data_IF_743172412047
#
_entry.id   IF_743172412047
#
_cell.length_a   1.000
_cell.length_b   1.000
_cell.length_c   1.000
_cell.angle_alpha   90.00
_cell.angle_beta   90.00
_cell.angle_gamma   90.00
#
_symmetry.space_group_name_H-M   'P 1'
#
loop_
_entity.id
_entity.type
_entity.pdbx_description
1 polymer ?
#
# COMPACT_ATOMS: atom_id res chain seq x y z
N UNK A 1 16.39 70.11 78.68
CA UNK A 1 16.43 69.55 79.64
C UNK A 1 14.64 68.63 79.69
N UNK A 2 14.92 67.51 78.65
CA UNK A 2 14.61 65.91 79.41
C UNK A 2 13.60 66.02 80.61
N UNK A 3 12.84 64.95 80.58
CA UNK A 3 12.46 63.92 80.43
C UNK A 3 11.29 63.10 80.00
N UNK A 4 10.90 61.74 79.68
CA UNK A 4 9.64 61.31 79.87
C UNK A 4 8.78 61.45 78.20
N UNK A 5 7.88 60.48 79.02
CA UNK A 5 7.69 58.88 78.70
C UNK A 5 7.21 58.50 77.42
N UNK A 6 7.34 57.01 77.00
CA UNK A 6 6.12 55.45 77.32
C UNK A 6 4.75 56.56 77.48
N UNK A 7 4.07 55.39 76.56
CA UNK A 7 4.27 53.90 75.87
C UNK A 7 2.90 53.85 75.08
N UNK A 8 2.95 52.98 74.04
CA UNK A 8 1.88 51.98 73.48
C UNK A 8 0.47 51.83 74.08
N UNK A 9 -0.47 51.74 73.72
CA UNK A 9 -1.36 50.52 73.34
C UNK A 9 -2.78 50.73 72.48
N UNK A 10 -2.31 51.07 71.07
CA UNK A 10 -3.95 51.05 70.08
C UNK A 10 -3.84 49.84 69.62
N UNK A 11 -5.22 48.92 70.25
CA UNK A 11 -5.28 47.60 69.97
C UNK A 11 -5.11 47.28 68.04
N UNK A 12 -4.36 46.39 67.79
CA UNK A 12 -4.10 45.07 66.76
C UNK A 12 -5.44 44.83 66.27
N UNK A 13 -6.41 45.84 65.87
CA UNK A 13 -7.25 44.99 65.31
C UNK A 13 -6.80 44.47 64.37
N UNK A 14 -6.83 43.22 64.27
CA UNK A 14 -6.43 42.08 63.08
C UNK A 14 -6.94 42.84 61.66
N UNK A 15 -6.77 43.30 60.66
CA UNK A 15 -6.77 43.00 59.51
C UNK A 15 -7.11 41.46 58.91
N UNK A 16 -8.46 41.01 58.36
CA UNK A 16 -8.18 39.48 58.16
C UNK A 16 -7.42 38.91 57.49
N UNK A 17 -6.83 38.38 57.41
CA UNK A 17 -6.13 37.87 56.11
C UNK A 17 -6.72 37.62 54.98
N UNK A 18 -5.78 37.65 53.86
CA UNK A 18 -5.86 37.77 52.49
C UNK A 18 -5.81 36.38 52.62
N UNK A 19 -6.63 35.31 52.47
CA UNK A 19 -6.72 33.98 52.06
C UNK A 19 -7.60 34.12 50.40
N UNK A 20 -7.11 34.54 49.72
CA UNK A 20 -7.89 33.98 48.53
C UNK A 20 -6.95 34.12 46.98
N UNK A 21 -5.55 34.10 47.23
CA UNK A 21 -4.46 34.79 46.27
C UNK A 21 -3.84 33.48 45.59
N UNK A 22 -3.22 32.43 47.21
CA UNK A 22 -2.26 31.46 46.88
C UNK A 22 -2.82 30.01 46.26
N UNK A 23 -4.02 30.07 46.02
CA UNK A 23 -4.46 28.84 45.70
C UNK A 23 -4.75 28.84 44.36
N UNK A 24 -4.80 29.90 43.64
CA UNK A 24 -4.61 30.24 42.22
C UNK A 24 -3.73 30.55 41.41
N UNK A 25 -2.47 30.69 42.03
CA UNK A 25 -1.09 30.81 41.80
C UNK A 25 -0.60 29.45 41.90
N UNK A 26 -0.92 28.42 42.92
CA UNK A 26 0.03 27.13 43.06
C UNK A 26 -0.93 26.21 41.89
N UNK A 27 -2.45 26.41 41.74
CA UNK A 27 -3.70 25.33 40.81
C UNK A 27 -2.46 25.79 39.16
N UNK A 28 -2.47 27.00 39.13
CA UNK A 28 -1.64 27.33 37.43
C UNK A 28 -0.46 26.92 37.54
N UNK A 29 0.44 26.86 38.52
CA UNK A 29 1.71 26.62 38.40
C UNK A 29 1.57 25.08 38.29
N UNK A 30 0.82 23.98 39.02
CA UNK A 30 1.01 22.54 38.83
C UNK A 30 0.09 22.59 37.23
N UNK A 31 -0.93 23.15 37.30
CA UNK A 31 -1.28 23.39 35.34
C UNK A 31 -0.12 23.08 34.59
N UNK A 32 0.09 24.07 34.48
CA UNK A 32 2.10 24.34 33.63
C UNK A 32 2.60 23.89 33.90
N UNK A 33 2.94 23.32 34.92
CA UNK A 33 4.41 22.33 34.77
C UNK A 33 3.70 20.75 34.51
N UNK A 34 2.18 20.67 34.90
CA UNK A 34 1.86 19.35 34.28
C UNK A 34 1.90 19.06 33.07
N UNK A 35 1.53 20.15 32.16
CA UNK A 35 1.34 20.79 30.64
C UNK A 35 2.42 20.16 30.25
N UNK A 36 4.11 20.91 30.67
CA UNK A 36 4.93 21.39 29.85
C UNK A 36 5.40 20.02 30.04
N UNK A 37 5.65 19.30 31.03
CA UNK A 37 6.50 17.77 31.59
C UNK A 37 5.07 17.07 30.58
N UNK A 38 4.01 17.16 30.44
CA UNK A 38 3.26 16.31 29.38
C UNK A 38 4.02 16.31 27.99
N UNK A 39 3.70 17.51 27.54
CA UNK A 39 4.18 17.78 26.31
C UNK A 39 5.61 17.38 25.96
N UNK A 40 6.54 17.89 26.95
CA UNK A 40 8.51 17.03 26.89
C UNK A 40 8.12 15.48 26.31
N UNK A 41 7.55 14.86 27.94
CA UNK A 41 7.77 13.39 27.67
C UNK A 41 6.94 12.79 26.34
N UNK A 42 5.95 13.40 26.08
CA UNK A 42 4.84 12.79 24.71
C UNK A 42 5.95 13.64 23.49
N UNK A 43 6.47 14.44 23.59
CA UNK A 43 7.17 14.74 22.13
C UNK A 43 8.57 13.91 21.67
N UNK A 44 9.42 13.33 23.12
CA UNK A 44 10.51 13.14 23.21
C UNK A 44 9.86 11.34 22.31
N UNK A 45 8.96 10.60 23.29
CA UNK A 45 8.29 9.36 22.90
C UNK A 45 8.21 9.24 21.40
N UNK A 46 7.20 10.36 21.02
CA UNK A 46 7.18 10.24 19.22
C UNK A 46 8.30 10.31 18.51
N UNK A 47 9.20 11.27 19.07
CA UNK A 47 10.51 10.96 18.23
C UNK A 47 11.00 9.99 18.59
N UNK A 48 11.42 9.38 19.32
CA UNK A 48 12.14 7.93 19.85
C UNK A 48 11.35 6.92 19.01
N UNK A 49 9.72 6.60 18.97
CA UNK A 49 9.08 5.57 18.38
C UNK A 49 8.95 6.17 16.77
N UNK A 50 9.01 7.45 16.49
CA UNK A 50 9.28 7.81 14.69
C UNK A 50 10.86 7.25 14.50
N UNK A 51 12.20 7.69 14.88
CA UNK A 51 13.23 7.00 14.97
C UNK A 51 13.33 5.82 14.93
N UNK A 52 12.51 4.90 15.78
CA UNK A 52 12.60 3.47 15.08
C UNK A 52 12.58 2.61 14.15
N UNK A 53 14.39 2.55 13.39
CA UNK A 53 14.04 1.66 12.68
C UNK A 53 12.78 0.20 12.30
N UNK A 54 11.77 0.99 11.14
CA UNK A 54 11.24 -0.41 10.79
C UNK A 54 11.65 -1.51 10.82
N UNK A 55 11.45 -2.60 11.11
CA UNK A 55 11.41 -3.69 11.29
C UNK A 55 12.17 -4.50 9.26
N UNK A 56 12.88 -4.59 9.40
CA UNK A 56 13.69 -4.81 7.92
C UNK A 56 12.36 -5.43 7.14
N UNK A 57 11.82 -4.55 5.86
CA UNK A 57 10.72 -5.59 5.48
C UNK A 57 11.43 -6.85 4.65
N UNK A 58 10.65 -7.87 4.82
CA UNK A 58 11.03 -9.12 4.75
C UNK A 58 11.47 -9.31 3.14
N UNK A 59 12.53 -9.77 2.89
CA UNK A 59 13.20 -9.46 1.48
C UNK A 59 12.07 -10.68 0.98
N UNK A 60 12.00 -9.61 -0.61
CA UNK A 60 11.15 -10.02 -1.69
C UNK A 60 11.47 -12.15 -1.68
N UNK A 61 9.94 -12.17 -1.49
CA UNK A 61 10.13 -14.03 -1.54
C UNK A 61 10.42 -14.34 -3.38
N UNK A 62 11.93 -15.13 -3.20
CA UNK A 62 12.21 -15.75 -4.04
C UNK A 62 11.30 -15.77 -5.28
N UNK A 63 11.29 -15.26 -7.16
CA UNK A 63 10.42 -15.59 -7.97
C UNK A 63 10.26 -17.08 -7.78
N UNK A 64 8.66 -17.53 -7.76
CA UNK A 64 8.81 -18.77 -8.15
C UNK A 64 8.60 -19.30 -9.58
N UNK A 65 9.50 -20.04 -9.53
CA UNK A 65 10.02 -20.84 -11.15
C UNK A 65 8.55 -21.35 -11.60
N UNK A 66 7.70 -20.44 -12.80
CA UNK A 66 6.91 -20.48 -13.65
C UNK A 66 7.12 -21.76 -14.15
N UNK A 67 6.11 -22.76 -14.69
CA UNK A 67 6.01 -23.78 -15.45
C UNK A 67 6.36 -23.00 -16.48
N UNK A 68 6.16 -24.46 -17.61
CA UNK A 68 5.74 -24.66 -18.91
C UNK A 68 4.38 -24.29 -19.69
N UNK A 69 4.17 -23.55 -20.84
CA UNK A 69 3.07 -22.70 -20.92
C UNK A 69 2.44 -24.41 -21.29
N UNK A 70 1.37 -23.72 -20.65
CA UNK A 70 -0.18 -24.48 -20.72
C UNK A 70 -1.32 -24.08 -21.62
N UNK A 71 -1.96 -23.83 -22.54
CA UNK A 71 -2.77 -23.16 -23.14
C UNK A 71 -4.28 -23.77 -22.97
N UNK A 72 -5.26 -22.82 -22.00
CA UNK A 72 -6.50 -22.62 -21.56
C UNK A 72 -7.21 -22.61 -22.96
N UNK A 73 -7.60 -21.27 -23.02
CA UNK A 73 -8.53 -20.92 -23.91
C UNK A 73 -7.70 -20.40 -25.18
N UNK A 74 -8.28 -20.25 -26.49
CA UNK A 74 -7.72 -19.74 -27.57
C UNK A 74 -8.99 -19.47 -28.98
N UNK A 75 -9.04 -18.11 -28.77
CA UNK A 75 -10.63 -17.80 -29.50
C UNK A 75 -9.58 -16.67 -30.57
N UNK A 76 -10.12 -17.13 -31.92
CA UNK A 76 -9.54 -16.39 -33.00
C UNK A 76 -11.19 -15.62 -33.74
N UNK A 77 -11.27 -14.56 -33.99
CA UNK A 77 -12.31 -13.98 -34.69
C UNK A 77 -12.92 -12.74 -34.74
N UNK A 78 -13.60 -11.92 -34.75
CA UNK A 78 -14.58 -10.77 -33.93
C UNK A 78 -15.33 -11.21 -32.59
N UNK A 79 -16.08 -10.15 -32.48
CA UNK A 79 -16.74 -10.27 -30.99
C UNK A 79 -17.81 -10.71 -31.21
N UNK A 80 -18.56 -11.07 -32.72
CA UNK A 80 -19.78 -11.89 -33.22
C UNK A 80 -19.50 -12.79 -33.66
N UNK A 81 -18.31 -13.60 -34.20
CA UNK A 81 -17.90 -14.25 -35.00
C UNK A 81 -16.46 -14.72 -34.50
N UNK A 82 -16.62 -16.19 -34.25
CA UNK A 82 -15.14 -16.80 -33.52
C UNK A 82 -15.14 -18.76 -34.00
N UNK A 83 -14.01 -18.77 -34.03
CA UNK A 83 -13.72 -20.26 -33.98
C UNK A 83 -12.65 -20.60 -32.36
N UNK A 84 -12.81 -22.01 -31.98
CA UNK A 84 -12.21 -22.24 -30.90
C UNK A 84 -10.92 -22.62 -31.79
N UNK A 85 -9.43 -22.04 -31.45
CA UNK A 85 -8.20 -22.30 -31.90
C UNK A 85 -7.43 -22.58 -31.08
N UNK A 86 -8.47 -23.12 -29.58
CA UNK A 86 -7.41 -23.68 -28.43
C UNK A 86 -6.40 -25.02 -28.51
N UNK A 87 -7.11 -26.28 -29.27
CA UNK A 87 -6.44 -27.69 -30.18
C UNK A 87 -4.85 -27.32 -30.65
N UNK A 88 -5.47 -26.16 -31.70
CA UNK A 88 -4.80 -25.94 -32.91
C UNK A 88 -3.50 -25.11 -32.20
N UNK A 89 -3.23 -24.10 -31.51
CA UNK A 89 -2.88 -23.72 -30.71
C UNK A 89 -1.50 -24.38 -29.41
N UNK A 90 -2.26 -25.21 -28.75
CA UNK A 90 -1.82 -25.97 -27.54
C UNK A 90 -0.92 -27.03 -28.16
N UNK A 91 -1.66 -27.67 -29.54
CA UNK A 91 -0.19 -28.80 -29.83
C UNK A 91 0.77 -27.83 -30.30
N UNK A 92 1.12 -26.68 -30.95
CA UNK A 92 2.03 -26.18 -30.82
C UNK A 92 3.15 -25.61 -29.88
N UNK A 93 2.71 -25.28 -29.02
CA UNK A 93 3.31 -24.09 -27.90
C UNK A 93 3.24 -24.79 -26.17
N UNK A 94 3.18 -25.63 -26.53
CA UNK A 94 2.43 -26.32 -24.72
C UNK A 94 4.06 -27.26 -24.46
N UNK A 95 4.36 -27.18 -23.47
CA UNK A 95 5.28 -27.58 -23.20
C UNK A 95 6.65 -26.69 -23.53
N UNK A 96 6.32 -25.66 -24.20
CA UNK A 96 7.43 -24.41 -24.05
C UNK A 96 7.47 -23.72 -23.17
N UNK A 97 9.14 -22.86 -23.20
CA UNK A 97 8.84 -21.75 -22.01
C UNK A 97 8.88 -20.54 -22.76
N UNK A 98 9.00 -20.36 -23.96
CA UNK A 98 8.70 -19.25 -25.05
C UNK A 98 7.96 -19.95 -26.05
N UNK A 99 7.11 -19.07 -27.14
CA UNK A 99 6.73 -19.39 -27.99
C UNK A 99 6.45 -18.18 -29.08
N UNK A 100 6.46 -18.40 -30.22
CA UNK A 100 6.28 -17.46 -31.36
C UNK A 100 5.25 -18.17 -32.34
N UNK A 101 4.35 -17.71 -33.03
CA UNK A 101 2.96 -18.00 -33.57
C UNK A 101 2.63 -17.10 -34.65
N UNK A 102 2.84 -17.09 -35.62
CA UNK A 102 2.09 -16.37 -37.24
C UNK A 102 -0.04 -16.75 -36.78
N UNK A 103 -0.29 -15.41 -36.97
CA UNK A 103 -1.77 -15.27 -36.80
C UNK A 103 -2.57 -15.89 -38.13
N UNK A 104 -3.19 -16.46 -38.02
CA UNK A 104 -3.65 -17.22 -39.72
C UNK A 104 -4.89 -17.97 -39.57
N UNK A 105 -5.89 -18.02 -40.94
CA UNK A 105 -6.76 -18.83 -40.93
C UNK A 105 -6.73 -20.62 -40.85
N UNK A 106 -5.25 -20.38 -40.63
CA UNK A 106 -4.79 -22.25 -41.05
C UNK A 106 -4.99 -22.83 -39.45
N UNK A 107 -5.18 -21.93 -38.34
CA UNK A 107 -5.63 -22.33 -37.16
C UNK A 107 -6.93 -22.68 -36.63
N UNK A 108 -8.11 -22.86 -37.61
CA UNK A 108 -9.63 -22.80 -37.43
C UNK A 108 -10.58 -22.11 -38.38
N UNK A 109 -9.62 -21.69 -39.39
CA UNK A 109 -10.82 -21.71 -40.55
C UNK A 109 -10.92 -20.02 -40.98
N UNK A 110 -11.52 -19.45 -41.31
CA UNK A 110 -11.75 -17.85 -41.81
C UNK A 110 -13.16 -17.50 -40.92
N UNK A 111 -13.77 -17.27 -39.62
CA UNK A 111 -14.76 -17.25 -38.91
C UNK A 111 -15.47 -15.98 -39.37
N UNK A 112 -14.84 -15.10 -39.46
CA UNK A 112 -15.58 -13.54 -40.02
C UNK A 112 -14.55 -13.30 -41.09
N UNK A 113 -15.33 -13.44 -42.47
CA UNK A 113 -14.58 -13.04 -43.78
C UNK A 113 -15.09 -11.57 -44.12
N UNK A 114 -13.90 -11.20 -44.73
CA UNK A 114 -13.94 -9.57 -44.56
C UNK A 114 -13.72 -8.65 -43.58
N UNK A 115 -13.86 -8.92 -42.26
CA UNK A 115 -13.76 -8.66 -40.89
C UNK A 115 -12.15 -8.71 -40.60
N UNK A 116 -11.36 -7.86 -39.83
CA UNK A 116 -9.99 -8.11 -39.42
C UNK A 116 -10.33 -8.83 -37.61
N UNK A 117 -9.66 -10.00 -37.92
CA UNK A 117 -10.24 -11.16 -37.05
C UNK A 117 -9.10 -10.80 -35.80
N UNK A 118 -9.05 -11.11 -34.82
CA UNK A 118 -7.96 -11.18 -33.54
C UNK A 118 -8.03 -12.46 -33.19
N UNK A 119 -6.67 -13.06 -32.41
CA UNK A 119 -6.42 -14.01 -31.54
C UNK A 119 -6.43 -13.85 -30.19
N UNK A 120 -7.39 -14.41 -29.16
CA UNK A 120 -7.39 -14.30 -27.87
C UNK A 120 -6.69 -15.24 -26.89
N UNK A 121 -5.82 -15.54 -26.04
CA UNK A 121 -5.11 -16.99 -25.86
C UNK A 121 -5.09 -16.74 -23.91
N UNK A 122 -5.78 -17.31 -23.62
CA UNK A 122 -5.40 -17.66 -22.08
C UNK A 122 -4.16 -18.82 -21.76
N UNK A 123 -3.76 -18.40 -20.89
CA UNK A 123 -2.53 -19.78 -20.64
C UNK A 123 -2.04 -19.62 -19.82
N UNK A 124 -1.34 -20.86 -19.22
CA UNK A 124 -1.30 -21.01 -17.70
C UNK A 124 0.59 -21.12 -17.71
N UNK A 125 1.35 -20.56 -16.75
CA UNK A 125 3.17 -20.55 -16.78
C UNK A 125 3.12 -20.87 -15.39
N UNK A 126 2.99 -22.71 -14.90
CA UNK A 126 2.93 -23.24 -13.76
C UNK A 126 1.42 -22.86 -12.96
N UNK A 127 1.58 -21.80 -12.52
CA UNK A 127 0.26 -21.50 -11.53
C UNK A 127 -0.35 -20.14 -11.63
N UNK A 128 0.28 -19.46 -12.63
CA UNK A 128 -0.03 -18.22 -12.98
C UNK A 128 -0.49 -18.39 -14.56
N UNK A 129 -1.97 -17.73 -14.35
CA UNK A 129 -2.70 -17.51 -15.87
C UNK A 129 -2.20 -16.22 -16.08
N UNK A 130 -1.94 -15.96 -17.44
CA UNK A 130 -1.51 -15.12 -18.65
C UNK A 130 -2.64 -14.88 -19.31
N UNK A 131 -2.76 -13.59 -20.05
CA UNK A 131 -3.43 -13.05 -21.54
C UNK A 131 -2.62 -13.14 -22.45
N UNK A 132 -2.75 -13.19 -23.68
CA UNK A 132 -1.98 -12.87 -24.70
C UNK A 132 -2.99 -12.55 -25.75
N UNK A 133 -2.92 -11.29 -26.98
CA UNK A 133 -3.27 -11.30 -28.38
C UNK A 133 -2.67 -10.79 -29.49
N UNK A 134 -2.77 -11.11 -30.68
CA UNK A 134 -2.73 -10.51 -31.59
C UNK A 134 -3.27 -10.38 -32.98
N UNK A 135 -4.03 -9.60 -33.66
CA UNK A 135 -4.38 -9.37 -35.33
C UNK A 135 -3.83 -10.90 -36.31
N UNK A 136 -4.59 -10.80 -36.71
CA UNK A 136 -4.21 -11.46 -38.29
C UNK A 136 -3.12 -10.99 -38.54
N UNK A 137 -2.52 -11.72 -39.45
CA UNK A 137 -0.89 -11.10 -40.01
C UNK A 137 0.02 -11.31 -39.04
N UNK A 138 -0.30 -10.91 -37.80
CA UNK A 138 1.07 -10.69 -37.38
C UNK A 138 1.35 -11.69 -35.99
N UNK A 139 2.36 -11.54 -35.36
CA UNK A 139 2.91 -12.79 -34.29
C UNK A 139 2.70 -12.48 -33.10
N UNK A 140 1.46 -13.87 -32.27
CA UNK A 140 1.20 -13.59 -30.94
C UNK A 140 3.04 -14.37 -30.27
N UNK A 141 3.10 -13.47 -29.44
CA UNK A 141 4.35 -13.98 -28.59
C UNK A 141 3.64 -14.43 -27.08
N UNK A 142 4.24 -15.57 -26.91
CA UNK A 142 4.10 -16.16 -25.43
C UNK A 142 5.34 -16.74 -24.42
N UNK A 143 5.01 -16.38 -23.43
CA UNK A 143 6.24 -16.44 -22.45
C UNK A 143 6.00 -16.23 -20.76
N UNK A 144 6.90 -17.72 -20.40
CA UNK A 144 6.51 -18.27 -18.83
C UNK A 144 8.42 -18.38 -18.77
N UNK A 145 9.34 -16.99 -18.74
CA UNK A 145 10.51 -17.23 -18.02
C UNK A 145 10.65 -16.45 -17.13
N UNK A 146 9.97 -15.69 -16.62
CA UNK A 146 9.85 -14.86 -15.45
C UNK A 146 8.37 -15.38 -14.55
#
# INVERSE_FOLDING_TARGET
MKTSALAACLAFLALPATAQDRDSGDYREGYRRGYDDGFASGYRKGLAESSRPASPAAAPAPPRPTGPITVSTAYYGTSSKSCDATRWLARRVNGRRTASVQVNNEMCGDPARGDRKELEVTFICGSIAKTASAYEHRTLYLDCTN
#
